data_IF_203217667329
#
_entry.id   IF_203217667329
#
_cell.length_a   1.000
_cell.length_b   1.000
_cell.length_c   1.000
_cell.angle_alpha   90.00
_cell.angle_beta   90.00
_cell.angle_gamma   90.00
#
_symmetry.space_group_name_H-M   'P 1'
#
loop_
_entity.id
_entity.type
_entity.pdbx_description
1 polymer ?
#
# COMPACT_ATOMS: atom_id res chain seq x y z
N UNK A 1 -6.30 27.63 -31.10
CA UNK A 1 -6.00 26.37 -30.69
C UNK A 1 -5.00 26.09 -29.59
N UNK A 2 -5.81 25.33 -29.10
CA UNK A 2 -5.83 25.19 -27.89
C UNK A 2 -4.85 23.65 -27.68
N UNK A 3 -3.89 24.48 -27.11
CA UNK A 3 -2.64 22.76 -27.16
C UNK A 3 -3.21 21.91 -25.87
N UNK A 4 -3.98 20.83 -26.47
CA UNK A 4 -4.37 20.05 -25.76
C UNK A 4 -3.22 19.36 -24.80
N UNK A 5 -2.85 19.40 -23.13
CA UNK A 5 -2.24 19.09 -22.43
C UNK A 5 -1.94 17.75 -22.24
N UNK A 6 -0.52 16.94 -22.46
CA UNK A 6 -0.98 15.44 -22.40
C UNK A 6 -0.86 14.61 -21.76
N UNK A 7 -1.74 13.64 -21.53
CA UNK A 7 -1.97 12.77 -20.26
C UNK A 7 -1.18 12.63 -19.40
N UNK A 8 0.32 12.07 -19.72
CA UNK A 8 1.59 11.92 -18.86
C UNK A 8 1.96 12.99 -18.34
N UNK A 9 1.85 14.44 -18.81
CA UNK A 9 1.87 15.38 -17.64
C UNK A 9 1.19 15.73 -16.44
N UNK A 10 -0.71 15.36 -16.94
CA UNK A 10 -1.22 15.59 -15.85
C UNK A 10 -1.25 14.38 -14.93
N UNK A 11 -1.33 13.39 -15.15
CA UNK A 11 -0.28 12.13 -14.72
C UNK A 11 0.44 12.15 -13.59
N UNK A 12 1.89 12.88 -14.29
CA UNK A 12 2.95 12.53 -13.52
C UNK A 12 2.66 13.99 -12.26
N UNK A 13 1.81 14.82 -12.34
CA UNK A 13 1.23 15.36 -11.59
C UNK A 13 0.42 15.25 -10.34
N UNK A 14 -0.18 14.27 -10.48
CA UNK A 14 -1.27 13.33 -9.43
C UNK A 14 -0.34 13.06 -8.48
N UNK A 15 -1.14 13.02 -7.20
CA UNK A 15 -0.10 12.28 -5.99
C UNK A 15 -1.74 11.42 -5.48
N UNK A 16 -1.69 10.17 -4.85
CA UNK A 16 -2.49 9.80 -4.15
C UNK A 16 -1.88 9.37 -2.69
N UNK A 17 -2.96 9.68 -1.70
CA UNK A 17 -2.47 9.32 -0.50
C UNK A 17 -3.56 8.46 0.26
N UNK A 18 -3.10 8.24 1.12
CA UNK A 18 -4.08 6.58 1.70
C UNK A 18 -4.32 7.15 3.29
N UNK A 19 -6.12 6.98 3.66
CA UNK A 19 -6.27 7.09 4.36
C UNK A 19 -7.45 6.35 5.68
N UNK A 20 -7.01 5.70 6.55
CA UNK A 20 -7.59 4.76 7.60
C UNK A 20 -8.50 5.57 8.53
N UNK A 21 -9.53 6.37 8.57
CA UNK A 21 -10.11 6.87 9.35
C UNK A 21 -10.72 6.24 10.76
N UNK A 22 -10.02 6.39 12.18
CA UNK A 22 -10.45 5.96 12.87
C UNK A 22 -12.11 5.82 13.50
N UNK A 23 -12.70 6.77 12.95
CA UNK A 23 -14.42 7.82 13.07
C UNK A 23 -14.70 7.62 12.03
N UNK A 24 -16.23 7.31 11.83
CA UNK A 24 -17.02 7.32 10.32
C UNK A 24 -17.21 8.63 10.31
N UNK A 25 -16.22 8.98 9.32
CA UNK A 25 -16.20 10.03 8.29
C UNK A 25 -17.27 9.62 7.11
N UNK A 26 -18.05 10.41 6.86
CA UNK A 26 -18.88 10.39 6.27
C UNK A 26 -18.28 10.51 4.50
N UNK A 27 -18.47 9.44 3.25
CA UNK A 27 -18.19 9.73 1.86
C UNK A 27 -18.54 11.27 1.82
N UNK A 28 -17.86 11.90 0.77
CA UNK A 28 -18.03 13.27 0.56
C UNK A 28 -19.38 13.89 -0.77
N UNK A 29 -20.16 12.77 -0.64
CA UNK A 29 -21.25 13.02 -2.07
C UNK A 29 -21.91 13.92 -1.85
N UNK A 30 -22.23 14.54 -0.85
CA UNK A 30 -23.18 15.68 -0.86
C UNK A 30 -22.53 16.74 0.63
N UNK A 31 -20.79 16.41 0.46
CA UNK A 31 -20.16 17.29 1.69
C UNK A 31 -20.09 18.93 0.52
N UNK A 32 -20.85 19.95 1.71
CA UNK A 32 -21.27 21.52 1.30
C UNK A 32 -19.97 22.02 1.31
N UNK A 33 -18.72 21.66 1.90
CA UNK A 33 -17.64 21.94 1.75
C UNK A 33 -16.45 20.73 1.87
N UNK A 34 -16.02 20.78 0.55
CA UNK A 34 -14.85 19.85 0.64
C UNK A 34 -13.29 20.07 1.17
N UNK A 35 -13.01 21.52 1.73
CA UNK A 35 -11.61 21.59 2.01
C UNK A 35 -11.76 21.18 3.79
N UNK A 36 -12.71 21.47 4.27
CA UNK A 36 -13.64 21.11 5.34
C UNK A 36 -13.21 19.67 5.66
N UNK A 37 -13.62 18.83 4.74
CA UNK A 37 -14.28 17.12 4.55
C UNK A 37 -12.48 16.51 4.46
N UNK A 38 -11.63 17.14 3.72
CA UNK A 38 -10.33 17.11 3.36
C UNK A 38 -9.65 17.15 4.91
N UNK A 39 -9.85 18.32 5.26
CA UNK A 39 -9.43 18.78 6.71
C UNK A 39 -9.62 17.77 7.51
N UNK A 40 -10.57 17.52 7.40
CA UNK A 40 -11.42 16.84 8.69
C UNK A 40 -10.71 15.15 8.40
N UNK A 41 -10.03 14.64 7.08
CA UNK A 41 -9.51 13.08 6.86
C UNK A 41 -7.95 13.32 7.23
N UNK A 42 -7.82 14.58 6.89
CA UNK A 42 -6.07 14.90 7.38
C UNK A 42 -5.66 15.19 8.74
N UNK A 43 -6.56 15.06 9.60
CA UNK A 43 -6.40 15.23 10.99
C UNK A 43 -5.86 14.18 11.68
N UNK A 44 -4.69 14.40 12.18
CA UNK A 44 -4.33 12.94 13.00
C UNK A 44 -4.85 12.44 13.84
N UNK A 45 -5.44 11.22 13.32
CA UNK A 45 -6.12 10.50 14.47
C UNK A 45 -5.12 9.94 15.23
N UNK A 46 -5.41 9.08 16.17
CA UNK A 46 -4.73 8.47 17.47
C UNK A 46 -4.02 6.96 16.29
N UNK A 47 -2.76 6.76 15.52
CA UNK A 47 -2.22 6.14 14.90
C UNK A 47 -2.88 4.86 15.77
N UNK A 48 -3.64 4.16 14.45
CA UNK A 48 -4.61 3.17 15.11
C UNK A 48 -3.71 1.85 15.04
N UNK A 49 -2.97 1.65 16.03
CA UNK A 49 -1.88 0.74 16.52
C UNK A 49 -2.50 -0.97 16.32
N UNK A 50 -3.53 -0.97 15.86
CA UNK A 50 -4.39 -2.34 16.06
C UNK A 50 -5.59 -2.42 15.09
N UNK A 51 -5.78 -3.38 14.50
CA UNK A 51 -7.12 -3.86 13.88
C UNK A 51 -7.77 -4.91 14.78
N UNK A 52 -9.15 -5.36 14.62
CA UNK A 52 -9.39 -6.27 15.48
C UNK A 52 -9.67 -7.80 14.45
N UNK A 53 -9.79 -8.67 14.60
CA UNK A 53 -10.46 -9.73 13.86
C UNK A 53 -12.07 -9.60 13.88
N UNK A 54 -12.45 -9.51 12.06
CA UNK A 54 -13.70 -9.57 11.92
C UNK A 54 -13.95 -7.47 11.28
N UNK A 55 -13.00 -6.65 12.22
CA UNK A 55 -12.98 -5.78 11.15
C UNK A 55 -13.18 -5.41 10.35
N UNK A 56 -13.74 -4.93 9.93
CA UNK A 56 -14.78 -4.08 8.36
C UNK A 56 -13.35 -2.70 8.45
N UNK A 57 -12.40 -2.84 7.83
CA UNK A 57 -11.56 -1.10 7.36
C UNK A 57 -11.78 -0.53 6.33
N UNK A 58 -12.49 0.62 6.82
CA UNK A 58 -13.22 1.35 5.48
C UNK A 58 -11.55 2.44 5.40
N UNK A 59 -11.02 2.03 3.94
CA UNK A 59 -9.95 2.88 3.28
C UNK A 59 -10.57 4.21 2.59
N UNK A 60 -9.84 5.59 2.00
CA UNK A 60 -10.17 6.50 1.81
C UNK A 60 -8.97 6.70 0.68
N UNK A 61 -8.72 6.32 -0.65
CA UNK A 61 -7.30 6.79 -1.34
C UNK A 61 -7.90 8.08 -1.96
N UNK A 62 -7.43 8.97 -2.05
CA UNK A 62 -7.43 10.03 -2.12
C UNK A 62 -6.43 10.98 -3.10
N UNK A 63 -6.93 10.63 -4.53
CA UNK A 63 -5.76 10.75 -5.82
C UNK A 63 -5.87 12.63 -6.11
N UNK A 64 -5.19 13.34 -5.95
CA UNK A 64 -4.98 14.90 -6.29
C UNK A 64 -4.20 15.07 -7.99
N UNK A 65 -4.71 15.50 -8.17
CA UNK A 65 -4.89 15.60 -9.65
C UNK A 65 -4.62 17.50 -9.69
N UNK A 66 -3.01 17.86 -10.00
CA UNK A 66 -2.88 19.19 -10.17
C UNK A 66 -3.33 19.73 -11.37
N UNK A 67 -3.92 20.85 -11.77
CA UNK A 67 -4.58 21.33 -12.94
C UNK A 67 -3.64 22.31 -13.59
N UNK A 68 -2.82 22.09 -14.80
CA UNK A 68 -1.78 23.17 -15.03
C UNK A 68 -2.17 24.60 -15.36
N UNK A 69 -3.61 24.65 -16.18
CA UNK A 69 -4.29 25.33 -16.48
C UNK A 69 -5.01 25.76 -15.44
N UNK A 70 -4.89 26.65 -14.47
CA UNK A 70 -6.10 27.86 -13.51
C UNK A 70 -5.91 28.40 -13.87
N UNK A 71 -5.59 28.80 -14.91
CA UNK A 71 -6.33 30.55 -15.29
C UNK A 71 -7.47 30.92 -15.56
N UNK A 72 -8.27 30.24 -16.05
CA UNK A 72 -9.38 29.94 -16.11
C UNK A 72 -10.62 29.70 -15.03
N UNK A 73 -11.26 30.30 -14.74
CA UNK A 73 -12.74 30.41 -13.55
C UNK A 73 -13.19 28.54 -13.75
N UNK A 74 -12.85 27.38 -13.22
CA UNK A 74 -13.46 26.80 -13.49
C UNK A 74 -14.52 26.13 -13.18
N UNK A 75 -15.64 25.83 -13.71
CA UNK A 75 -17.19 25.21 -12.95
C UNK A 75 -16.51 24.36 -12.00
N UNK A 76 -16.75 24.12 -11.06
CA UNK A 76 -16.65 22.95 -9.97
C UNK A 76 -17.18 21.65 -10.50
N UNK A 77 -18.66 22.12 -11.33
CA UNK A 77 -19.16 21.50 -11.65
C UNK A 77 -18.96 20.04 -13.05
N UNK A 78 -18.31 20.74 -13.95
CA UNK A 78 -17.58 20.19 -15.15
C UNK A 78 -15.92 20.17 -15.36
N UNK A 79 -15.66 19.32 -14.47
CA UNK A 79 -14.69 18.49 -15.34
C UNK A 79 -13.83 18.71 -16.34
N UNK A 80 -12.88 19.36 -16.57
CA UNK A 80 -12.19 19.22 -17.91
C UNK A 80 -11.96 17.80 -18.57
N UNK A 81 -12.00 17.73 -19.51
CA UNK A 81 -12.12 16.66 -20.71
C UNK A 81 -11.10 15.77 -20.23
N UNK A 82 -9.71 16.36 -20.17
CA UNK A 82 -8.85 15.68 -19.93
C UNK A 82 -8.07 14.71 -18.62
N UNK A 83 -8.97 15.80 -17.57
CA UNK A 83 -9.06 14.59 -16.80
C UNK A 83 -9.94 13.66 -16.40
N UNK A 84 -11.48 13.59 -17.16
CA UNK A 84 -12.51 12.57 -17.42
C UNK A 84 -11.45 11.20 -18.25
N UNK A 85 -10.52 11.70 -19.19
CA UNK A 85 -9.90 11.09 -20.27
C UNK A 85 -8.76 10.38 -19.45
N UNK A 86 -7.77 11.31 -18.58
CA UNK A 86 -6.70 10.54 -17.72
C UNK A 86 -7.42 9.73 -16.65
N UNK A 87 -8.89 9.89 -15.98
CA UNK A 87 -9.49 8.91 -14.94
C UNK A 87 -9.73 7.43 -15.28
N UNK A 88 -10.73 7.51 -16.95
CA UNK A 88 -11.09 6.53 -17.72
C UNK A 88 -9.45 5.43 -18.51
N UNK A 89 -8.51 6.14 -17.95
CA UNK A 89 -6.78 5.44 -17.95
C UNK A 89 -6.44 5.34 -16.84
N UNK A 90 -6.83 5.27 -15.61
CA UNK A 90 -6.04 5.06 -14.28
C UNK A 90 -6.69 3.83 -13.49
N UNK A 91 -5.87 3.19 -13.17
CA UNK A 91 -6.55 2.29 -12.17
C UNK A 91 -5.98 2.07 -10.93
N UNK A 92 -6.50 1.92 -10.06
CA UNK A 92 -6.15 2.02 -8.08
C UNK A 92 -5.97 0.89 -7.98
N UNK A 93 -4.96 0.04 -7.22
CA UNK A 93 -4.81 -1.37 -6.99
C UNK A 93 -4.46 -0.90 -5.04
N UNK A 94 -4.97 -1.67 -4.29
CA UNK A 94 -4.90 -1.59 -2.76
C UNK A 94 -4.00 -2.62 -2.86
N UNK A 95 -2.68 -3.27 -2.03
CA UNK A 95 -2.26 -4.10 -1.75
C UNK A 95 -2.11 -3.67 -0.39
N UNK A 96 -2.57 -4.91 0.86
CA UNK A 96 -1.87 -4.91 2.37
C UNK A 96 -1.61 -6.17 2.39
N UNK A 97 -0.39 -6.04 3.60
CA UNK A 97 0.36 -6.85 4.20
C UNK A 97 0.68 -6.54 5.58
N UNK A 98 1.13 -7.54 6.33
CA UNK A 98 0.87 -7.82 8.01
C UNK A 98 2.02 -8.15 7.72
N UNK A 99 2.96 -6.68 8.71
CA UNK A 99 4.69 -7.55 9.15
C UNK A 99 4.50 -7.55 10.94
N UNK A 100 5.08 -8.85 10.81
CA UNK A 100 5.20 -8.95 12.43
C UNK A 100 6.00 -8.30 12.94
N UNK A 101 5.57 -7.62 14.29
CA UNK A 101 6.36 -6.38 14.98
C UNK A 101 7.66 -7.60 15.95
N UNK A 102 8.60 -8.04 15.49
CA UNK A 102 9.54 -8.67 16.05
C UNK A 102 9.28 -7.67 17.51
N UNK A 103 9.80 -9.00 18.52
CA UNK A 103 9.49 -7.71 19.98
C UNK A 103 10.98 -7.42 19.88
N UNK A 104 11.63 -6.44 20.37
CA UNK A 104 13.46 -6.24 20.67
C UNK A 104 13.20 -7.03 21.78
N UNK A 105 14.32 -8.04 20.78
CA UNK A 105 14.70 -9.25 21.68
C UNK A 105 16.23 -8.75 22.07
N UNK A 106 15.86 -7.93 23.45
CA UNK A 106 16.88 -7.55 24.51
C UNK A 106 16.61 -8.63 25.59
N UNK A 107 17.07 -9.57 24.76
CA UNK A 107 17.33 -11.12 25.57
C UNK A 107 18.78 -11.14 26.05
N UNK A 108 19.31 -11.30 26.85
CA UNK A 108 20.81 -11.60 27.30
C UNK A 108 21.54 -12.91 26.58
N UNK A 109 22.53 -13.25 25.79
CA UNK A 109 22.77 -14.31 25.12
C UNK A 109 23.08 -15.40 25.97
N UNK A 110 22.16 -16.13 26.12
CA UNK A 110 22.32 -17.83 26.81
C UNK A 110 22.72 -18.52 25.88
N UNK A 111 24.27 -18.57 26.34
CA UNK A 111 24.78 -19.81 25.33
C UNK A 111 23.99 -20.72 24.98
N UNK A 112 23.59 -21.16 24.35
CA UNK A 112 22.99 -22.52 23.50
C UNK A 112 24.27 -23.53 23.87
N UNK A 113 24.67 -24.34 24.68
CA UNK A 113 25.68 -24.97 25.17
C UNK A 113 25.18 -26.09 23.50
N UNK A 114 26.40 -26.12 22.32
CA UNK A 114 26.37 -27.33 21.07
C UNK A 114 27.07 -28.46 21.54
N UNK A 115 26.49 -29.78 21.71
CA UNK A 115 27.02 -30.70 22.09
C UNK A 115 27.96 -30.79 21.56
N UNK A 116 29.36 -32.19 22.09
CA UNK A 116 30.64 -31.61 21.54
C UNK A 116 30.29 -33.42 20.63
N UNK A 117 30.80 -32.92 19.58
CA UNK A 117 30.93 -33.61 18.05
C UNK A 117 31.86 -34.23 18.72
N UNK A 118 32.02 -35.60 19.11
CA UNK A 118 33.30 -36.55 19.14
C UNK A 118 33.65 -36.93 18.00
N UNK A 119 35.26 -37.15 18.12
CA UNK A 119 36.47 -37.45 17.04
C UNK A 119 35.87 -38.77 16.88
N UNK A 120 36.60 -40.07 15.45
CA UNK A 120 37.66 -40.29 15.30
C UNK A 120 37.35 -41.36 14.62
N UNK A 121 38.53 -41.39 13.43
CA UNK A 121 38.79 -42.93 12.64
C UNK A 121 38.41 -43.05 11.39
N UNK A 122 39.36 -43.19 10.30
CA UNK A 122 40.37 -43.91 9.51
C UNK A 122 39.96 -44.42 8.27
N UNK A 123 40.37 -44.51 7.31
CA UNK A 123 40.94 -45.04 6.07
C UNK A 123 39.28 -45.65 5.25
N UNK A 124 39.70 -45.98 4.02
CA UNK A 124 40.05 -46.48 2.52
C UNK A 124 39.94 -45.76 1.67
N UNK A 125 40.98 -45.83 0.53
CA UNK A 125 40.52 -44.78 -0.94
C UNK A 125 39.21 -45.36 -1.90
N UNK A 126 39.09 -44.28 -2.47
CA UNK A 126 38.21 -43.86 -3.65
C UNK A 126 39.26 -43.12 -4.60
N UNK A 127 39.05 -43.82 -6.11
CA UNK A 127 39.64 -42.96 -6.83
C UNK A 127 38.84 -41.85 -6.79
N UNK A 128 39.74 -40.73 -7.46
CA UNK A 128 39.51 -39.15 -7.59
C UNK A 128 38.05 -38.83 -8.35
N UNK A 129 36.80 -38.17 -8.11
CA UNK A 129 35.57 -37.76 -8.70
C UNK A 129 36.04 -36.71 -9.34
N UNK A 130 35.58 -37.22 -10.95
CA UNK A 130 36.33 -36.20 -12.04
C UNK A 130 35.28 -34.99 -12.02
N UNK A 131 34.17 -34.95 -11.29
CA UNK A 131 32.94 -34.24 -11.38
C UNK A 131 33.18 -32.85 -10.55
N UNK A 132 33.37 -31.39 -11.27
CA UNK A 132 33.92 -30.69 -10.30
C UNK A 132 32.75 -30.54 -8.79
N UNK A 133 33.41 -30.10 -7.95
CA UNK A 133 32.68 -29.91 -6.18
C UNK A 133 31.29 -29.27 -6.87
N UNK A 134 29.82 -29.51 -6.36
CA UNK A 134 28.72 -28.99 -6.41
C UNK A 134 29.42 -27.49 -5.39
N UNK A 135 29.93 -26.20 -6.41
CA UNK A 135 29.51 -25.05 -5.77
C UNK A 135 28.68 -24.89 -5.11
N UNK A 136 28.42 -25.02 -3.59
CA UNK A 136 27.10 -24.23 -3.09
C UNK A 136 27.01 -23.07 -3.74
N UNK A 137 25.80 -23.12 -4.25
CA UNK A 137 25.44 -20.83 -5.15
C UNK A 137 26.31 -20.23 -3.40
N UNK A 138 26.13 -19.12 -3.55
CA UNK A 138 27.16 -18.11 -2.94
C UNK A 138 25.34 -17.78 -2.21
N UNK A 139 25.19 -18.36 -0.66
CA UNK A 139 24.42 -18.11 0.02
C UNK A 139 24.58 -16.82 0.27
N UNK A 140 24.08 -15.52 0.07
CA UNK A 140 24.74 -13.76 0.01
C UNK A 140 24.52 -14.21 1.88
N UNK A 141 26.51 -13.64 2.51
CA UNK A 141 26.06 -13.19 3.94
C UNK A 141 25.56 -12.49 4.36
N UNK A 142 23.71 -12.94 4.91
CA UNK A 142 23.43 -11.48 5.22
C UNK A 142 23.80 -11.18 6.56
N UNK A 143 24.34 -10.26 6.82
CA UNK A 143 24.93 -9.80 8.54
C UNK A 143 23.79 -10.05 9.73
N UNK A 144 24.16 -10.72 10.15
CA UNK A 144 22.99 -11.27 11.61
C UNK A 144 21.58 -9.85 11.61
N UNK A 145 22.39 -8.76 11.28
CA UNK A 145 21.48 -7.18 11.05
C UNK A 145 19.79 -7.35 10.20
N UNK A 146 20.54 -8.45 9.21
CA UNK A 146 20.03 -8.44 8.04
C UNK A 146 18.58 -9.51 7.95
N UNK A 147 19.24 -10.64 9.04
CA UNK A 147 18.65 -11.91 8.55
C UNK A 147 17.15 -11.32 9.46
N UNK A 148 16.93 -10.14 9.72
CA UNK A 148 15.61 -9.90 10.91
C UNK A 148 14.63 -9.36 9.31
N UNK A 149 15.49 -9.08 8.33
CA UNK A 149 14.47 -8.50 7.07
C UNK A 149 14.23 -9.93 6.14
N UNK A 150 14.83 -10.77 6.26
CA UNK A 150 14.82 -11.94 5.42
C UNK A 150 13.71 -12.50 6.13
N UNK A 151 13.39 -12.35 6.77
CA UNK A 151 12.40 -13.78 7.58
C UNK A 151 10.76 -12.68 7.79
N UNK A 152 11.02 -10.90 7.54
CA UNK A 152 10.17 -10.03 7.46
C UNK A 152 8.97 -9.84 5.95
N UNK A 153 8.75 -11.30 5.27
CA UNK A 153 8.07 -10.69 4.05
C UNK A 153 6.49 -11.42 5.00
N UNK A 154 6.21 -9.92 4.76
CA UNK A 154 4.97 -9.64 5.43
C UNK A 154 3.80 -10.77 5.33
N UNK A 155 2.53 -11.23 6.07
CA UNK A 155 1.17 -11.83 5.73
C UNK A 155 0.69 -11.02 4.53
N UNK A 156 0.43 -11.76 3.29
CA UNK A 156 -0.58 -11.19 2.89
C UNK A 156 -1.85 -11.07 3.29
N UNK A 157 -2.47 -10.05 3.39
CA UNK A 157 -4.10 -9.89 3.71
C UNK A 157 -5.03 -9.88 2.59
N UNK A 158 -4.46 -8.89 1.90
CA UNK A 158 -5.72 -8.61 0.66
C UNK A 158 -4.75 -7.58 -0.67
N UNK A 159 -5.28 -8.05 -2.01
CA UNK A 159 -5.04 -7.22 -2.72
C UNK A 159 -6.57 -6.93 -3.98
N UNK A 160 -6.39 -5.97 -4.10
CA UNK A 160 -7.85 -5.50 -4.64
C UNK A 160 -7.64 -4.09 -5.80
N UNK A 161 -8.14 -4.53 -7.14
CA UNK A 161 -8.51 -3.21 -7.40
C UNK A 161 -9.45 -2.53 -7.49
N UNK A 162 -9.88 -1.29 -7.43
CA UNK A 162 -11.07 -0.40 -7.79
C UNK A 162 -11.95 -1.20 -8.33
N UNK A 163 -13.22 -1.03 -8.11
CA UNK A 163 -14.25 -1.20 -9.33
C UNK A 163 -14.34 -2.74 -10.14
N UNK A 164 -13.43 -3.77 -9.43
CA UNK A 164 -13.33 -5.03 -10.05
C UNK A 164 -14.48 -6.10 -9.35
N UNK A 165 -14.58 -5.55 -7.83
CA UNK A 165 -15.67 -6.67 -7.08
C UNK A 165 -17.34 -6.55 -7.53
N UNK A 166 -17.34 -7.21 -8.18
CA UNK A 166 -19.34 -7.30 -8.58
C UNK A 166 -19.64 -7.11 -7.27
N UNK A 167 -20.78 -6.25 -6.85
CA UNK A 167 -21.45 -5.79 -5.55
C UNK A 167 -22.30 -6.95 -5.14
N UNK A 168 -22.42 -7.93 -4.66
CA UNK A 168 -22.62 -9.15 -4.38
C UNK A 168 -22.55 -9.51 -2.95
N UNK A 169 -21.87 -8.67 -2.70
CA UNK A 169 -21.34 -9.01 -0.65
C UNK A 169 -21.01 -7.98 -0.08
N UNK A 170 -22.07 -6.63 -0.44
CA UNK A 170 -22.62 -5.27 -0.02
C UNK A 170 -21.27 -4.66 0.60
N UNK A 171 -20.11 -4.95 0.21
CA UNK A 171 -18.74 -4.04 0.10
C UNK A 171 -19.37 -2.62 -0.71
N UNK A 172 -18.99 -1.48 -0.36
CA UNK A 172 -20.06 -0.54 -1.18
C UNK A 172 -18.63 -0.14 -0.78
N UNK A 173 -17.83 -0.14 -2.55
CA UNK A 173 -17.09 0.95 -3.46
C UNK A 173 -17.69 1.97 -4.10
N UNK A 174 -16.95 3.45 -3.42
CA UNK A 174 -17.62 4.52 -3.52
C UNK A 174 -16.68 5.75 -4.41
N UNK A 175 -17.19 6.20 -5.20
CA UNK A 175 -15.97 7.24 -5.49
C UNK A 175 -16.68 8.44 -5.86
N UNK A 176 -15.93 9.83 -5.71
CA UNK A 176 -16.22 11.06 -6.05
C UNK A 176 -15.44 11.89 -6.35
N UNK A 177 -15.75 12.77 -7.44
CA UNK A 177 -14.30 13.56 -8.02
C UNK A 177 -15.02 15.02 -7.74
N UNK A 178 -14.04 16.00 -7.42
CA UNK A 178 -14.41 16.56 -6.37
C UNK A 178 -13.26 18.38 -6.62
N UNK A 179 -13.54 19.33 -6.55
CA UNK A 179 -12.99 20.05 -6.44
C UNK A 179 -12.79 20.78 -5.40
N UNK A 180 -11.44 21.27 -5.22
CA UNK A 180 -10.57 21.92 -4.06
C UNK A 180 -10.68 23.08 -4.08
N UNK A 181 -11.15 24.18 -3.80
CA UNK A 181 -10.70 25.14 -3.54
C UNK A 181 -9.58 26.44 -3.21
N UNK A 182 -9.59 25.55 -1.62
CA UNK A 182 -7.97 26.16 -1.24
C UNK A 182 -6.95 25.36 -2.10
N UNK A 183 -7.05 24.13 -2.22
CA UNK A 183 -6.01 23.90 -3.25
C UNK A 183 -5.46 23.85 -4.49
N UNK A 184 -6.97 24.28 -5.51
CA UNK A 184 -7.26 24.62 -6.41
C UNK A 184 -6.36 23.59 -7.39
N UNK A 185 -7.22 22.42 -6.97
CA UNK A 185 -6.98 21.04 -7.76
C UNK A 185 -8.33 20.11 -7.57
N UNK A 186 -7.75 19.17 -8.71
CA UNK A 186 -9.61 18.35 -7.99
C UNK A 186 -8.66 17.10 -7.93
N UNK A 187 -9.81 16.30 -6.97
CA UNK A 187 -9.81 15.29 -6.28
C UNK A 187 -10.42 14.15 -6.12
N UNK A 188 -9.88 13.19 -6.59
CA UNK A 188 -10.98 11.75 -6.59
C UNK A 188 -10.41 11.31 -5.31
N UNK A 189 -11.76 10.80 -4.30
CA UNK A 189 -11.93 9.94 -3.73
C UNK A 189 -12.78 8.90 -4.15
N UNK A 190 -11.46 7.39 -3.81
CA UNK A 190 -12.19 6.47 -3.83
C UNK A 190 -12.47 5.34 -2.13
N UNK A 191 -13.77 4.79 -2.01
CA UNK A 191 -13.85 4.33 -1.34
C UNK A 191 -13.91 3.14 -1.33
N UNK A 192 -13.01 2.13 -0.01
CA UNK A 192 -12.60 0.69 -0.41
C UNK A 192 -12.80 0.10 1.01
N UNK A 193 -13.39 -1.32 0.98
CA UNK A 193 -13.55 -1.75 2.40
C UNK A 193 -13.44 -3.15 2.42
N UNK A 194 -12.32 -3.48 3.09
CA UNK A 194 -11.88 -5.38 3.47
C UNK A 194 -11.82 -5.16 4.83
N UNK A 195 -12.38 -7.36 4.95
CA UNK A 195 -12.45 -7.30 6.69
C UNK A 195 -10.74 -7.96 6.69
N UNK A 196 -10.72 -7.46 8.27
CA UNK A 196 -9.17 -8.02 8.59
C UNK A 196 -9.45 -9.59 9.20
N UNK A 197 -9.52 -10.63 8.98
CA UNK A 197 -9.29 -12.04 9.33
C UNK A 197 -8.29 -12.68 9.98
N UNK A 198 -7.17 -11.79 10.88
CA UNK A 198 -6.18 -12.19 11.15
C UNK A 198 -6.12 -11.69 12.55
N UNK A 199 -6.04 -11.78 13.46
CA UNK A 199 -5.70 -11.04 14.82
C UNK A 199 -4.37 -11.65 15.37
N UNK A 200 -4.01 -10.66 15.58
CA UNK A 200 -2.39 -10.36 16.32
C UNK A 200 -1.85 -8.93 16.68
N UNK A 201 -0.15 -8.97 17.17
CA UNK A 201 0.35 -7.93 17.47
C UNK A 201 1.15 -7.35 16.32
N UNK A 202 0.62 -6.73 14.86
CA UNK A 202 1.60 -7.10 13.88
C UNK A 202 0.99 -5.86 13.44
N UNK A 203 1.85 -5.10 12.16
CA UNK A 203 1.46 -3.34 11.66
C UNK A 203 0.61 -4.02 9.81
N UNK A 204 -0.51 -3.19 10.45
CA UNK A 204 -1.04 -2.62 8.35
C UNK A 204 -0.20 -2.19 7.33
N UNK A 205 0.19 -2.33 6.49
CA UNK A 205 0.77 -2.25 6.23
C UNK A 205 0.42 -1.67 4.24
N UNK A 206 -0.18 -0.60 3.67
CA UNK A 206 -1.21 -0.64 2.58
C UNK A 206 -0.07 0.10 1.05
N UNK A 207 -0.44 -0.56 0.20
CA UNK A 207 0.59 -0.55 -0.93
C UNK A 207 -0.25 0.07 -1.89
N UNK A 208 -0.58 1.55 -2.35
CA UNK A 208 -1.07 2.42 -2.79
C UNK A 208 -0.76 2.44 -4.47
N UNK A 209 -1.17 1.59 -5.83
CA UNK A 209 -0.39 2.00 -7.26
C UNK A 209 -1.33 2.01 -8.43
N UNK A 210 -0.81 3.45 -8.36
CA UNK A 210 -1.54 4.07 -9.81
C UNK A 210 -0.73 3.26 -11.18
N UNK A 211 -1.53 3.07 -11.99
CA UNK A 211 -1.26 2.32 -13.54
C UNK A 211 -1.92 3.41 -14.14
N UNK A 212 -1.53 3.95 -15.25
CA UNK A 212 -2.41 4.30 -16.35
C UNK A 212 -2.43 3.28 -17.50
N UNK A 213 -3.64 2.78 -17.65
CA UNK A 213 -3.70 1.83 -18.81
C UNK A 213 -3.45 1.82 -20.59
N UNK A 214 -2.94 1.20 -20.88
CA UNK A 214 -2.89 2.10 -22.48
C UNK A 214 -3.97 1.87 -24.13
#
# INVERSE_FOLDING_TARGET
MASGESLDTIFGSCALEVYTPDTSISFPEHAVDIDEWLASVKQPHAERKQAFFDEQLNLLLVMYIKHPSLNNTHDCHNPPRSLVDLLSHVQVSLEATYVSRTPNQDVPDTAGLVPPRTSSMATKGRPPSIFPPNTPNPIPSTAESDRKYVQSEGTFLFSGIWGTKKTTDGSKEKFALLFSGAQKSWIAVYELSFIVCESGHYILVLWCKLCQTS
#
